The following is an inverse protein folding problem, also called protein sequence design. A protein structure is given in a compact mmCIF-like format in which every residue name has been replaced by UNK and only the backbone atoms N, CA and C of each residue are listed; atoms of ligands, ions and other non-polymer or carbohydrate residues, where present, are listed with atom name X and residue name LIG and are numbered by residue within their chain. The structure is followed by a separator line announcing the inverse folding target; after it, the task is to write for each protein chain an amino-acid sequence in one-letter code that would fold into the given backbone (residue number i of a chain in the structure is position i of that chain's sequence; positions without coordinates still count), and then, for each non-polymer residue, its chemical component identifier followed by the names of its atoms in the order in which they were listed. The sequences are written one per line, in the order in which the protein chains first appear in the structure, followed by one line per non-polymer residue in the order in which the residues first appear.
data_IF_747891095484
#
_entry.id   IF_747891095484
#
_cell.length_a   1.000
_cell.length_b   1.000
_cell.length_c   1.000
_cell.angle_alpha   90.00
_cell.angle_beta   90.00
_cell.angle_gamma   90.00
#
_symmetry.space_group_name_H-M   'P 1'
#
loop_
_entity.id
_entity.type
_entity.pdbx_description
1 polymer ?
#
# COMPACT_ATOMS: atom_id res chain seq x y z
N UNK A 1 -26.44 20.63 7.12
CA UNK A 1 -25.19 21.00 6.26
C UNK A 1 -25.54 20.84 5.02
N UNK A 2 -25.76 21.98 3.46
CA UNK A 2 -25.93 21.89 2.63
C UNK A 2 -24.57 21.98 1.78
N UNK A 3 -23.73 21.38 1.17
CA UNK A 3 -22.86 22.03 0.48
C UNK A 3 -22.93 22.26 -0.58
N UNK A 4 -22.47 23.78 -1.10
CA UNK A 4 -22.75 24.63 -2.01
C UNK A 4 -22.21 23.64 -4.03
N UNK A 5 -21.79 22.71 -3.83
CA UNK A 5 -20.25 22.35 -4.93
C UNK A 5 -21.08 20.83 -5.10
N UNK A 6 -20.96 20.27 -5.94
CA UNK A 6 -21.58 18.76 -6.28
C UNK A 6 -20.24 17.80 -5.60
N UNK A 7 -20.30 16.65 -5.37
CA UNK A 7 -19.52 15.69 -5.00
C UNK A 7 -18.68 15.78 -6.30
N UNK A 8 -17.08 15.52 -5.74
CA UNK A 8 -15.67 15.37 -6.71
C UNK A 8 -15.93 13.77 -6.54
N UNK A 9 -15.99 13.78 -7.98
CA UNK A 9 -15.55 11.77 -8.10
C UNK A 9 -14.18 11.86 -8.46
N UNK A 10 -13.58 10.77 -7.66
CA UNK A 10 -12.39 10.72 -7.77
C UNK A 10 -11.90 9.34 -8.57
N UNK A 11 -11.45 9.20 -9.35
CA UNK A 11 -11.16 7.59 -10.10
C UNK A 11 -10.63 6.72 -8.73
N UNK A 12 -11.47 5.38 -8.80
CA UNK A 12 -11.22 4.16 -7.98
C UNK A 12 -9.43 3.74 -8.80
N UNK A 13 -8.67 3.73 -7.69
CA UNK A 13 -7.54 2.89 -7.85
C UNK A 13 -7.27 1.63 -8.01
N UNK A 14 -7.95 0.79 -8.81
CA UNK A 14 -8.24 -0.78 -9.35
C UNK A 14 -7.14 -1.04 -8.86
N UNK A 15 -5.76 -0.41 -8.83
CA UNK A 15 -4.35 -1.37 -8.95
C UNK A 15 -4.31 -2.27 -7.82
N UNK A 16 -3.90 -3.53 -7.97
CA UNK A 16 -3.61 -4.39 -6.87
C UNK A 16 -2.43 -3.74 -5.69
N UNK A 17 -2.69 -4.04 -4.60
CA UNK A 17 -1.47 -3.68 -3.70
C UNK A 17 -0.17 -4.62 -4.05
N UNK A 18 0.89 -3.39 -3.68
CA UNK A 18 1.94 -4.19 -4.24
C UNK A 18 2.70 -5.04 -3.67
N UNK A 19 3.32 -5.92 -4.33
CA UNK A 19 4.28 -7.22 -3.83
C UNK A 19 5.05 -7.00 -3.37
N UNK A 20 5.76 -7.72 -1.86
CA UNK A 20 7.60 -7.25 -1.59
C UNK A 20 7.74 -7.70 -2.80
N UNK A 21 9.12 -7.48 -2.61
CA UNK A 21 10.35 -8.38 -4.00
C UNK A 21 10.56 -9.14 -3.20
N UNK A 22 11.27 -10.40 -3.76
CA UNK A 22 12.08 -11.75 -3.23
C UNK A 22 12.95 -11.43 -2.30
N UNK A 23 13.35 -11.95 -1.43
CA UNK A 23 14.22 -11.16 0.24
C UNK A 23 13.94 -10.10 0.89
N UNK A 24 12.77 -9.26 0.30
CA UNK A 24 12.69 -8.18 1.47
C UNK A 24 11.73 -9.12 2.60
N UNK A 25 11.87 -9.82 3.28
CA UNK A 25 11.08 -10.36 4.63
C UNK A 25 10.51 -9.74 5.49
N UNK A 26 11.13 -8.56 5.86
CA UNK A 26 10.86 -7.05 6.70
C UNK A 26 9.29 -6.82 6.18
N UNK A 27 9.28 -6.91 4.74
CA UNK A 27 8.10 -6.09 4.04
C UNK A 27 7.30 -6.46 4.24
N UNK A 28 7.42 -8.45 3.80
CA UNK A 28 6.37 -9.30 3.74
C UNK A 28 5.91 -9.66 5.26
N UNK A 29 6.98 -9.63 6.55
CA UNK A 29 6.61 -9.45 7.69
C UNK A 29 5.45 -8.59 8.31
N UNK A 30 5.86 -7.01 8.21
CA UNK A 30 5.25 -6.05 8.34
C UNK A 30 3.92 -6.22 7.62
N UNK A 31 3.41 -6.38 6.52
CA UNK A 31 2.00 -6.37 6.05
C UNK A 31 1.48 -7.62 6.20
N UNK A 32 1.91 -8.41 6.68
CA UNK A 32 0.84 -9.71 7.23
C UNK A 32 0.54 -9.76 8.66
N UNK A 33 1.26 -8.99 9.39
CA UNK A 33 0.89 -8.50 10.83
C UNK A 33 -0.34 -7.70 10.71
N UNK A 34 0.38 -6.44 9.85
CA UNK A 34 -0.99 -5.07 9.92
C UNK A 34 -2.12 -5.85 9.55
N UNK A 35 -1.83 -6.63 8.22
CA UNK A 35 -3.63 -7.49 7.85
C UNK A 35 -3.78 -8.27 9.14
N UNK A 36 -3.53 -8.87 9.68
CA UNK A 36 -3.69 -10.08 10.47
C UNK A 36 -4.89 -9.19 11.74
N UNK A 37 -3.63 -7.70 12.34
CA UNK A 37 -4.39 -6.90 13.22
C UNK A 37 -5.66 -6.18 12.97
N UNK A 38 -5.96 -6.65 11.43
CA UNK A 38 -6.60 -5.52 10.90
C UNK A 38 -6.56 -4.05 10.71
N UNK A 39 -5.32 -3.66 10.72
CA UNK A 39 -4.18 -2.54 11.39
C UNK A 39 -4.23 -1.65 9.91
N UNK A 40 -5.68 -1.28 9.14
CA UNK A 40 -5.71 -0.75 7.85
C UNK A 40 -4.71 0.38 7.29
N UNK A 41 -4.02 0.86 8.61
CA UNK A 41 -3.34 2.22 8.15
C UNK A 41 -1.49 2.06 8.28
N UNK A 42 -1.84 1.18 8.86
CA UNK A 42 -0.09 0.60 8.57
C UNK A 42 0.19 -0.35 7.89
N UNK A 43 -1.29 -1.28 7.19
CA UNK A 43 -1.24 -2.09 5.63
C UNK A 43 -0.83 -1.03 4.65
N UNK A 44 -1.73 0.26 4.36
CA UNK A 44 -1.60 1.01 3.63
C UNK A 44 0.00 1.85 3.41
N UNK A 45 0.26 2.60 4.96
CA UNK A 45 2.38 2.81 4.65
C UNK A 45 2.91 1.60 3.99
N UNK A 46 2.76 0.49 4.68
CA UNK A 46 3.44 -0.83 4.05
C UNK A 46 3.63 -1.05 2.52
N UNK A 47 2.50 -0.45 2.32
CA UNK A 47 2.30 -0.80 0.74
C UNK A 47 2.67 0.35 0.09
N UNK A 48 2.90 2.24 0.56
CA UNK A 48 3.29 3.25 0.16
C UNK A 48 4.50 3.53 0.32
N UNK A 49 5.31 2.31 1.23
CA UNK A 49 7.00 2.04 1.42
C UNK A 49 7.08 0.96 -0.11
N UNK A 50 6.63 -0.12 -0.03
CA UNK A 50 6.55 -1.26 -0.91
C UNK A 50 6.81 -0.17 -2.23
N UNK A 51 6.17 0.61 -2.59
CA UNK A 51 6.15 1.30 -4.02
C UNK A 51 7.80 1.87 -4.25
N UNK A 52 7.77 2.74 -2.99
CA UNK A 52 9.02 3.86 -2.88
C UNK A 52 10.92 2.91 -2.76
N UNK A 53 10.23 1.91 -2.22
CA UNK A 53 11.41 0.87 -1.62
C UNK A 53 12.04 0.61 -2.45
N UNK A 54 13.44 1.08 -2.86
CA UNK A 54 14.48 0.26 -3.60
C UNK A 54 14.75 -0.80 -3.18
N UNK A 55 14.34 -1.97 -3.96
CA UNK A 55 14.71 -3.35 -3.88
C UNK A 55 15.98 -3.30 -4.94
N UNK A 56 17.14 -2.85 -4.13
CA UNK A 56 18.46 -3.55 -4.98
C UNK A 56 18.60 -4.72 -5.10
N UNK A 57 18.38 -5.67 -5.91
CA UNK A 57 18.49 -6.72 -6.55
C UNK A 57 17.56 -7.32 -7.42
N UNK A 58 16.92 -6.60 -8.24
CA UNK A 58 17.24 -7.30 -9.90
C UNK A 58 16.21 -6.13 -10.87
N UNK A 59 17.44 -5.14 -11.40
CA UNK A 59 17.62 -4.84 -12.14
C UNK A 59 18.71 -5.42 -12.93
N UNK A 60 18.32 -6.74 -13.97
CA UNK A 60 19.41 -7.21 -14.79
C UNK A 60 18.00 -8.26 -15.81
#
# INVERSE_FOLDING_TARGET
MTYAQPPVELPLRTAPDPVPAAGCGVCAAQRRDARHRRDHSTASDCNVELRNHPHSGEAT
#
